data_IF_073489420986
#
_entry.id   IF_073489420986
#
_cell.length_a   1.000
_cell.length_b   1.000
_cell.length_c   1.000
_cell.angle_alpha   90.00
_cell.angle_beta   90.00
_cell.angle_gamma   90.00
#
_symmetry.space_group_name_H-M   'P 1'
#
loop_
_entity.id
_entity.type
_entity.pdbx_description
1 polymer ?
#
# COMPACT_ATOMS: atom_id res chain seq x y z
N UNK A 1 -8.31 -8.16 -17.39
CA UNK A 1 -7.13 -7.51 -17.28
C UNK A 1 -6.51 -7.08 -18.42
N UNK A 2 -6.47 -5.33 -18.39
CA UNK A 2 -5.62 -4.48 -19.48
C UNK A 2 -4.74 -3.43 -19.07
N UNK A 3 -3.65 -4.12 -19.42
CA UNK A 3 -2.78 -3.19 -19.40
C UNK A 3 -2.78 -1.45 -19.97
N UNK A 4 -2.89 -0.40 -19.26
CA UNK A 4 -3.23 1.09 -19.99
C UNK A 4 -2.18 1.59 -19.25
N UNK A 5 -1.51 2.78 -20.78
CA UNK A 5 -0.41 3.58 -20.79
C UNK A 5 -1.65 4.98 -19.91
N UNK A 6 -0.33 5.74 -19.31
CA UNK A 6 -1.05 6.84 -18.59
C UNK A 6 -2.49 6.79 -18.51
N UNK A 7 -2.75 5.97 -17.89
CA UNK A 7 -4.20 5.69 -16.91
C UNK A 7 -4.30 6.92 -15.87
N UNK A 8 -5.54 8.08 -16.36
CA UNK A 8 -5.84 8.60 -15.24
C UNK A 8 -7.17 7.80 -14.61
N UNK A 9 -6.96 7.76 -13.26
CA UNK A 9 -7.97 7.30 -12.35
C UNK A 9 -7.95 7.92 -11.06
N UNK A 10 -9.29 8.81 -10.62
CA UNK A 10 -9.29 9.79 -9.79
C UNK A 10 -8.97 10.70 -9.55
N UNK A 11 -7.77 11.62 -10.82
CA UNK A 11 -7.04 12.64 -10.76
C UNK A 11 -5.47 12.25 -10.53
N UNK A 12 -5.51 11.29 -10.67
CA UNK A 12 -3.43 10.66 -10.40
C UNK A 12 -3.42 9.88 -11.88
N UNK A 13 -2.56 10.68 -12.39
CA UNK A 13 -2.14 10.19 -13.79
C UNK A 13 -0.40 9.33 -13.12
N UNK A 14 -0.78 7.96 -13.49
CA UNK A 14 0.36 6.98 -13.00
C UNK A 14 0.63 6.90 -14.59
N UNK A 15 2.10 6.81 -15.00
CA UNK A 15 3.24 6.72 -16.20
C UNK A 15 2.38 5.16 -16.50
N UNK A 16 2.56 4.17 -15.84
CA UNK A 16 1.68 2.56 -16.39
C UNK A 16 1.03 2.35 -15.03
N UNK A 17 -0.43 1.83 -15.16
CA UNK A 17 -0.87 1.14 -14.17
C UNK A 17 -1.87 -0.14 -14.47
N UNK A 18 -1.65 -1.13 -13.86
CA UNK A 18 -2.40 -2.11 -13.58
C UNK A 18 -4.46 -1.98 -12.79
N UNK A 19 -4.81 -2.09 -14.17
CA UNK A 19 -6.56 -2.05 -13.73
C UNK A 19 -7.03 -3.32 -13.53
N UNK A 20 -7.58 -3.54 -12.43
CA UNK A 20 -8.32 -4.83 -11.99
C UNK A 20 -9.31 -4.07 -11.51
N UNK A 21 -10.66 -4.59 -12.94
CA UNK A 21 -12.15 -4.74 -12.31
C UNK A 21 -12.27 -5.42 -11.23
N UNK A 22 -13.38 -4.55 -10.10
CA UNK A 22 -13.11 -5.34 -8.71
C UNK A 22 -13.59 -6.92 -8.70
N UNK A 23 -14.64 -7.33 -9.88
CA UNK A 23 -15.20 -8.38 -10.08
C UNK A 23 -13.84 -9.09 -10.64
N UNK A 24 -12.86 -9.03 -10.99
CA UNK A 24 -11.96 -9.47 -11.93
C UNK A 24 -10.86 -9.65 -10.09
N UNK A 25 -11.28 -9.04 -9.31
CA UNK A 25 -10.38 -9.09 -8.08
C UNK A 25 -10.22 -10.40 -6.97
N UNK A 26 -11.32 -11.09 -6.98
CA UNK A 26 -11.62 -11.94 -6.59
C UNK A 26 -11.11 -13.19 -7.24
N UNK A 27 -10.57 -13.46 -8.22
CA UNK A 27 -9.60 -14.03 -9.24
C UNK A 27 -8.57 -14.17 -9.17
N UNK A 28 -7.73 -12.92 -8.13
CA UNK A 28 -6.22 -12.83 -7.49
C UNK A 28 -6.10 -12.66 -6.14
N UNK A 29 -6.85 -14.21 -5.52
CA UNK A 29 -7.21 -13.77 -3.96
C UNK A 29 -4.92 -13.69 -3.54
N UNK A 30 -4.51 -14.26 -4.47
CA UNK A 30 -2.83 -13.84 -3.58
C UNK A 30 -2.38 -12.73 -4.19
N UNK A 31 -3.02 -12.27 -5.04
CA UNK A 31 -2.35 -10.60 -5.34
C UNK A 31 -2.29 -9.47 -4.17
N UNK A 32 -3.43 -9.74 -3.69
CA UNK A 32 -3.55 -8.54 -2.30
C UNK A 32 -2.81 -8.74 -1.42
N UNK A 33 -2.19 -10.36 -0.88
CA UNK A 33 -1.77 -10.51 -0.32
C UNK A 33 0.01 -10.31 -0.14
N UNK A 34 0.20 -10.58 -1.48
CA UNK A 34 1.50 -10.37 -1.96
C UNK A 34 2.08 -8.78 -2.35
N UNK A 35 1.30 -8.32 -2.32
CA UNK A 35 1.30 -6.74 -2.78
C UNK A 35 1.59 -6.09 -1.39
N UNK A 36 0.69 -6.46 -0.33
CA UNK A 36 0.52 -6.08 1.07
C UNK A 36 1.89 -6.80 1.77
N UNK A 37 2.14 -8.00 1.55
CA UNK A 37 3.26 -7.71 2.06
C UNK A 37 4.68 -7.61 1.69
N UNK A 38 4.72 -7.47 0.38
CA UNK A 38 5.59 -6.12 -0.43
C UNK A 38 5.59 -4.88 0.05
N UNK A 39 4.70 -4.34 0.60
CA UNK A 39 4.98 -2.93 0.82
C UNK A 39 5.60 -2.77 2.28
N UNK A 40 4.49 -3.94 3.30
CA UNK A 40 4.69 -4.27 4.49
C UNK A 40 6.44 -4.36 4.71
N UNK A 41 7.04 -4.93 4.10
CA UNK A 41 8.72 -5.26 3.99
C UNK A 41 9.60 -3.70 3.49
N UNK A 42 8.66 -3.13 2.91
CA UNK A 42 9.46 -1.75 2.14
C UNK A 42 9.50 -0.85 3.97
N UNK A 43 8.10 -0.60 4.09
CA UNK A 43 7.62 0.22 5.68
C UNK A 43 8.73 -0.38 6.76
N UNK A 44 8.75 -1.82 6.93
CA UNK A 44 9.76 -2.00 7.71
C UNK A 44 11.15 -2.01 7.72
N UNK A 45 11.76 -1.67 6.05
CA UNK A 45 12.81 -1.22 5.86
C UNK A 45 13.13 0.22 5.97
N UNK A 46 11.92 1.19 5.55
CA UNK A 46 12.13 2.22 5.83
C UNK A 46 12.10 3.03 7.48
N UNK A 47 11.52 2.28 7.94
CA UNK A 47 10.83 2.50 9.63
C UNK A 47 12.76 2.35 10.43
N UNK A 48 12.97 1.10 9.75
CA UNK A 48 14.76 0.68 10.42
C UNK A 48 15.69 1.37 9.86
N UNK A 49 15.78 2.21 8.80
CA UNK A 49 16.40 3.47 8.56
C UNK A 49 16.35 4.63 8.84
N UNK A 50 15.23 5.19 9.09
CA UNK A 50 14.65 6.37 9.69
C UNK A 50 15.36 6.35 11.51
N UNK A 51 14.96 5.06 11.74
CA UNK A 51 15.36 5.07 13.41
C UNK A 51 17.15 5.07 13.23
N UNK A 52 17.95 4.08 12.45
CA UNK A 52 19.41 4.27 12.63
C UNK A 52 19.88 5.73 11.92
N UNK A 53 19.11 6.77 11.46
CA UNK A 53 19.68 8.13 11.31
C UNK A 53 19.15 9.09 12.36
N UNK A 54 17.93 8.69 12.86
CA UNK A 54 17.83 9.40 14.35
C UNK A 54 18.52 8.90 15.39
N UNK A 55 19.16 7.69 15.78
CA UNK A 55 19.98 7.78 17.12
C UNK A 55 21.29 8.40 16.04
N UNK A 56 21.75 8.12 15.49
CA UNK A 56 23.25 9.56 14.57
C UNK A 56 22.71 10.93 14.97
N UNK A 57 21.52 10.66 15.11
CA UNK A 57 21.09 12.46 15.42
C UNK A 57 21.47 12.87 16.30
N UNK A 58 20.13 12.02 17.20
CA UNK A 58 20.33 11.93 18.74
C UNK A 58 21.97 12.25 19.45
N UNK A 59 22.84 11.34 18.50
CA UNK A 59 24.27 11.33 19.39
C UNK A 59 24.96 12.87 18.68
N UNK A 60 24.24 13.84 18.41
CA UNK A 60 24.97 14.93 17.58
C UNK A 60 26.08 14.67 16.70
N UNK A 61 26.30 13.27 16.18
CA UNK A 61 27.26 13.33 14.68
C UNK A 61 26.87 13.65 13.84
N UNK A 62 25.29 13.38 13.61
CA UNK A 62 24.98 13.40 11.90
C UNK A 62 25.57 14.64 11.48
N UNK A 63 25.67 14.67 10.04
CA UNK A 63 26.16 15.41 9.17
C UNK A 63 24.55 16.13 8.48
N UNK A 64 24.64 16.89 7.84
CA UNK A 64 23.49 17.61 7.55
C UNK A 64 22.77 16.47 6.32
N UNK A 65 23.54 15.99 5.29
CA UNK A 65 23.04 14.94 4.60
C UNK A 65 22.49 13.50 5.45
N UNK A 66 22.79 13.10 6.12
CA UNK A 66 22.37 12.27 6.83
C UNK A 66 20.94 13.00 7.98
N UNK A 67 20.94 13.89 8.27
CA UNK A 67 19.60 14.96 8.79
C UNK A 67 18.67 14.52 7.85
N UNK A 68 18.96 14.86 6.24
CA UNK A 68 18.01 14.87 4.68
C UNK A 68 17.85 13.21 4.68
N UNK A 69 18.17 12.55 5.06
CA UNK A 69 18.55 10.99 4.68
C UNK A 69 17.25 10.97 5.58
N UNK A 70 17.61 11.15 7.28
CA UNK A 70 16.22 10.84 7.69
C UNK A 70 15.23 11.46 7.36
N UNK A 71 14.90 12.54 7.38
CA UNK A 71 13.32 12.84 7.07
C UNK A 71 13.23 12.52 5.55
N UNK A 72 13.76 11.76 5.01
CA UNK A 72 13.19 10.96 3.57
C UNK A 72 13.17 9.54 4.01
N UNK A 73 13.43 9.35 4.63
CA UNK A 73 13.41 8.09 5.50
C UNK A 73 11.64 8.08 6.18
N UNK A 74 11.47 9.00 6.96
CA UNK A 74 10.29 9.07 7.60
C UNK A 74 9.27 9.64 7.06
N UNK A 75 9.28 10.01 5.99
CA UNK A 75 8.40 10.47 4.98
C UNK A 75 7.86 9.46 3.87
N UNK A 76 8.84 8.30 3.93
CA UNK A 76 8.35 7.44 2.95
C UNK A 76 8.08 6.10 3.89
N UNK A 77 8.28 5.79 5.07
CA UNK A 77 7.56 5.28 6.47
C UNK A 77 6.39 5.54 6.11
N UNK A 78 5.94 7.15 6.56
CA UNK A 78 4.86 7.58 6.80
C UNK A 78 3.76 7.32 5.48
N UNK A 79 4.49 7.23 4.49
CA UNK A 79 3.80 7.23 2.83
C UNK A 79 3.49 5.66 2.92
N UNK A 80 4.15 4.63 3.34
CA UNK A 80 3.85 3.38 3.12
C UNK A 80 3.09 2.65 3.96
N UNK A 81 2.84 3.13 5.38
CA UNK A 81 1.92 2.81 6.31
C UNK A 81 0.29 3.42 5.74
N UNK A 82 0.37 5.00 4.91
CA UNK A 82 -0.83 5.12 4.39
C UNK A 82 -1.26 4.05 3.28
N UNK A 83 -0.48 3.70 2.62
CA UNK A 83 -1.08 2.65 1.55
C UNK A 83 -1.69 1.71 1.87
N UNK A 84 -0.60 0.81 3.49
CA UNK A 84 -0.95 -0.66 4.05
C UNK A 84 -2.51 -0.34 4.61
N UNK A 85 -3.04 0.93 5.48
CA UNK A 85 -3.71 0.98 5.54
C UNK A 85 -4.98 0.55 4.56
N UNK A 86 -4.81 1.82 3.46
CA UNK A 86 -5.71 1.81 1.87
C UNK A 86 -5.73 0.22 2.00
N UNK A 87 -4.96 -0.39 1.63
CA UNK A 87 -4.89 -2.12 1.41
C UNK A 87 -5.63 -3.12 1.81
N UNK A 88 -5.56 -2.40 3.67
CA UNK A 88 -6.60 -3.40 4.90
C UNK A 88 -7.88 -2.83 4.42
N UNK A 89 -8.12 -1.56 4.06
CA UNK A 89 -9.54 -1.18 4.03
C UNK A 89 -10.22 -1.56 3.12
N UNK A 90 -9.21 -1.85 1.84
CA UNK A 90 -9.65 -2.41 0.14
C UNK A 90 -10.04 -3.89 0.85
N UNK A 91 -9.26 -4.88 1.22
CA UNK A 91 -9.45 -6.13 1.79
C UNK A 91 -11.07 -6.08 2.64
N UNK A 92 -11.27 -5.37 3.84
CA UNK A 92 -12.43 -5.33 4.55
C UNK A 92 -13.44 -5.13 3.29
N UNK A 93 -13.43 -3.92 2.53
CA UNK A 93 -14.71 -3.91 0.90
C UNK A 93 -14.42 -4.72 0.44
N UNK A 94 -14.10 -5.63 -0.01
CA UNK A 94 -14.27 -7.26 -0.77
C UNK A 94 -14.64 -7.91 0.05
N UNK A 95 -14.31 -8.72 1.67
CA UNK A 95 -14.82 -9.34 2.29
C UNK A 95 -16.51 -9.20 2.52
N UNK A 96 -16.79 -7.95 2.54
CA UNK A 96 -18.39 -7.38 2.99
C UNK A 96 -19.03 -7.53 1.98
N UNK A 97 -18.43 -6.99 0.76
CA UNK A 97 -19.24 -7.35 -0.77
C UNK A 97 -19.54 -8.95 -0.83
N UNK A 98 -18.35 -9.65 -1.03
CA UNK A 98 -18.91 -11.53 -0.52
C UNK A 98 -19.85 -11.72 0.52
N UNK A 99 -19.61 -10.97 1.31
CA UNK A 99 -20.90 -11.45 2.79
C UNK A 99 -22.66 -10.95 1.77
N UNK A 100 -22.49 -9.91 1.24
CA UNK A 100 -23.92 -9.56 0.68
C UNK A 100 -24.45 -10.16 -0.34
N UNK A 101 -23.71 -10.41 -1.56
CA UNK A 101 -23.79 -11.21 -2.43
C UNK A 101 -24.41 -13.06 -1.82
N UNK A 102 -23.88 -13.66 -0.70
CA UNK A 102 -24.22 -14.69 -0.24
C UNK A 102 -25.62 -14.67 0.61
N UNK A 103 -25.75 -13.55 1.57
CA UNK A 103 -27.27 -13.25 1.78
C UNK A 103 -28.52 -13.66 1.00
N UNK A 104 -28.27 -12.73 -0.82
CA UNK A 104 -29.20 -12.14 -1.69
C UNK A 104 -29.07 -13.71 -2.53
N UNK A 105 -28.59 -14.50 -2.40
CA UNK A 105 -28.50 -15.86 -3.12
C UNK A 105 -29.43 -16.81 -1.98
N UNK A 106 -29.25 -16.54 -0.58
CA UNK A 106 -30.16 -17.89 0.26
C UNK A 106 -31.71 -16.98 0.37
N UNK A 107 -32.09 -16.26 -0.31
CA UNK A 107 -33.43 -15.30 -0.13
C UNK A 107 -33.92 -15.94 -1.18
N UNK A 108 -33.24 -16.31 -2.11
CA UNK A 108 -34.18 -16.45 -3.78
C UNK A 108 -33.97 -18.55 -4.11
N UNK A 109 -33.58 -19.11 -2.75
CA UNK A 109 -33.71 -20.78 -2.82
C UNK A 109 -35.14 -21.07 -1.71
#
# INVERSE_FOLDING_TARGET
MKIVQDPSVYGYKAETGLFIPTGDFSLLPGLLKSIRSKVQRKANKASYMYERYKDIHESGDATSRQCTLMDKWRDNSQNLEGIINTLTEFQSFLERKEAIYEQTNESDA
#
